data_IF_321375161455
#
_entry.id   IF_321375161455
#
_cell.length_a   1.000
_cell.length_b   1.000
_cell.length_c   1.000
_cell.angle_alpha   90.00
_cell.angle_beta   90.00
_cell.angle_gamma   90.00
#
_symmetry.space_group_name_H-M   'P 1'
#
loop_
_entity.id
_entity.type
_entity.pdbx_description
1 polymer ?
#
# COMPACT_ATOMS: atom_id res chain seq x y z
N UNK A 1 12.84 5.29 1.20
CA UNK A 1 12.85 4.25 0.62
C UNK A 1 13.40 2.95 0.63
N UNK A 2 14.37 2.24 1.17
CA UNK A 2 14.58 1.02 0.97
C UNK A 2 13.59 -0.08 1.82
N UNK A 3 13.14 0.76 2.89
CA UNK A 3 12.51 -0.28 4.10
C UNK A 3 11.04 -0.67 3.61
N UNK A 4 10.50 0.89 2.67
CA UNK A 4 9.60 -0.10 1.54
C UNK A 4 9.67 -0.83 0.64
N UNK A 5 10.86 -0.60 -0.40
CA UNK A 5 11.08 -1.51 -1.35
C UNK A 5 11.08 -3.06 -0.83
N UNK A 6 12.01 -3.01 0.76
CA UNK A 6 11.94 -4.50 0.69
C UNK A 6 10.55 -4.96 0.97
N UNK A 7 9.45 -4.37 1.95
CA UNK A 7 8.13 -4.86 2.30
C UNK A 7 7.47 -5.39 0.74
N UNK A 8 7.75 -4.45 -0.58
CA UNK A 8 6.92 -4.70 -1.30
C UNK A 8 7.95 -5.86 -2.06
N UNK A 9 9.07 -6.02 -1.99
CA UNK A 9 9.71 -7.27 -2.45
C UNK A 9 9.05 -7.93 -1.79
N UNK A 10 8.90 -8.05 -0.71
CA UNK A 10 8.62 -9.52 -0.21
C UNK A 10 6.82 -9.97 0.02
N UNK A 11 5.96 -9.31 -0.89
CA UNK A 11 4.59 -9.26 -0.92
C UNK A 11 5.09 -10.19 -2.64
N UNK A 12 6.29 -9.42 -3.55
CA UNK A 12 6.46 -9.94 -5.15
C UNK A 12 6.76 -10.95 -4.50
N UNK A 13 7.68 -11.55 -3.68
CA UNK A 13 8.07 -12.88 -3.68
C UNK A 13 7.44 -13.64 -3.26
N UNK A 14 6.27 -13.51 -2.71
CA UNK A 14 5.03 -14.15 -2.52
C UNK A 14 4.28 -14.49 -3.75
N UNK A 15 4.68 -13.89 -4.87
CA UNK A 15 3.96 -14.13 -6.21
C UNK A 15 2.63 -13.16 -6.04
N UNK A 16 2.82 -11.84 -5.10
CA UNK A 16 1.68 -10.79 -5.74
C UNK A 16 2.10 -9.93 -7.13
N UNK A 17 1.44 -9.92 -7.85
CA UNK A 17 1.76 -8.97 -8.91
C UNK A 17 0.99 -7.48 -9.06
N UNK A 18 -0.24 -7.41 -8.22
CA UNK A 18 -1.16 -6.32 -8.06
C UNK A 18 -1.02 -5.95 -6.50
N UNK A 19 -0.34 -4.82 -6.26
CA UNK A 19 0.08 -4.34 -4.88
C UNK A 19 -0.49 -2.82 -5.17
N UNK A 20 -1.09 -2.71 -3.75
CA UNK A 20 -1.81 -1.29 -3.60
C UNK A 20 -0.56 -0.48 -2.86
N UNK A 21 -0.65 0.68 -2.20
CA UNK A 21 0.32 1.44 -1.50
C UNK A 21 -1.07 2.54 -0.92
N UNK A 22 -0.75 1.53 0.45
CA UNK A 22 -1.67 2.52 1.61
C UNK A 22 -1.22 3.05 2.45
N UNK A 23 -1.78 4.68 2.81
CA UNK A 23 -1.62 5.50 3.94
C UNK A 23 -0.18 6.36 3.28
N UNK A 24 -0.40 7.28 4.16
CA UNK A 24 0.87 8.47 3.76
C UNK A 24 0.48 9.62 3.03
N UNK A 25 1.25 10.56 2.98
CA UNK A 25 0.92 11.71 1.86
C UNK A 25 2.58 12.41 1.19
N UNK A 26 2.62 12.51 0.16
CA UNK A 26 3.77 13.04 -0.62
C UNK A 26 3.78 14.64 -0.68
N UNK A 27 3.41 15.30 0.53
CA UNK A 27 3.54 16.53 0.66
C UNK A 27 4.65 16.90 1.65
N UNK A 28 5.40 15.57 2.27
CA UNK A 28 6.78 15.36 2.93
C UNK A 28 7.75 14.64 2.37
N UNK A 29 9.32 15.30 2.62
CA UNK A 29 10.25 14.10 2.13
C UNK A 29 9.93 13.03 2.68
N UNK A 30 9.80 12.24 3.45
CA UNK A 30 9.92 10.89 3.86
C UNK A 30 8.67 10.39 3.26
N UNK A 31 7.09 10.73 3.20
CA UNK A 31 6.04 10.86 2.16
C UNK A 31 6.77 10.42 1.00
N UNK A 32 7.03 11.33 -0.20
CA UNK A 32 7.71 10.90 -1.66
C UNK A 32 8.86 9.84 -1.57
N UNK A 33 9.92 9.85 -0.63
CA UNK A 33 11.02 8.61 -0.40
C UNK A 33 10.13 7.21 -0.11
N UNK A 34 9.22 7.10 0.62
CA UNK A 34 8.42 5.35 0.48
C UNK A 34 7.96 4.98 -0.38
N UNK A 35 7.09 6.81 -1.29
CA UNK A 35 6.34 5.82 -2.31
C UNK A 35 7.31 5.43 -3.66
N UNK A 36 8.43 6.28 -3.50
CA UNK A 36 9.61 5.91 -4.76
C UNK A 36 10.13 4.48 -4.11
N UNK A 37 10.27 4.35 -2.84
CA UNK A 37 10.50 2.81 -2.82
C UNK A 37 9.58 1.97 -3.34
N UNK A 38 8.64 2.06 -2.75
CA UNK A 38 7.20 0.82 -3.81
C UNK A 38 7.20 1.00 -5.35
N UNK A 39 7.58 2.31 -5.78
CA UNK A 39 7.56 2.67 -7.58
C UNK A 39 8.45 1.49 -7.67
N UNK A 40 10.07 1.78 -7.32
CA UNK A 40 11.44 1.36 -7.53
C UNK A 40 11.31 -0.36 -7.57
N UNK A 41 10.40 -1.01 -6.61
CA UNK A 41 10.58 -2.19 -6.16
C UNK A 41 9.25 -2.97 -7.46
N UNK A 42 8.71 -1.91 -7.59
CA UNK A 42 7.37 -2.54 -8.29
C UNK A 42 7.95 -2.71 -10.23
N UNK A 43 8.78 -1.55 -10.15
CA UNK A 43 9.62 -1.41 -11.68
C UNK A 43 10.40 -2.18 -11.71
N UNK A 44 11.41 -2.30 -10.65
CA UNK A 44 12.92 -3.60 -10.94
C UNK A 44 12.04 -4.83 -11.18
N UNK A 45 10.65 -5.57 -10.74
CA UNK A 45 10.10 -6.33 -10.91
C UNK A 45 9.31 -6.20 -12.28
N UNK A 46 9.23 -5.67 -13.02
CA UNK A 46 8.74 -5.14 -14.35
C UNK A 46 6.98 -5.61 -13.66
N UNK A 47 6.49 -5.07 -12.66
CA UNK A 47 5.29 -5.33 -12.57
C UNK A 47 4.70 -3.74 -12.43
N UNK A 48 3.48 -3.39 -13.56
CA UNK A 48 2.51 -2.52 -13.55
C UNK A 48 2.31 -1.52 -12.31
N UNK A 49 2.64 0.03 -12.35
CA UNK A 49 1.81 0.29 -11.07
C UNK A 49 0.32 1.18 -11.72
N UNK A 50 -0.76 0.85 -10.93
CA UNK A 50 -2.21 2.05 -11.36
C UNK A 50 -1.84 3.21 -10.58
N UNK A 51 -2.38 4.04 -10.89
CA UNK A 51 -2.18 5.20 -9.93
C UNK A 51 -3.96 4.63 -9.01
N UNK A 52 -4.72 4.24 -9.37
CA UNK A 52 -6.35 3.55 -8.59
C UNK A 52 -5.10 3.09 -7.38
N UNK A 53 -4.30 2.21 -7.22
CA UNK A 53 -3.61 1.27 -6.20
C UNK A 53 -2.58 2.18 -5.59
N UNK A 54 -2.87 3.80 -5.15
CA UNK A 54 -2.75 4.51 -4.18
C UNK A 54 -3.46 4.66 -4.00
N UNK A 55 -3.64 4.24 -2.04
CA UNK A 55 -4.57 5.24 -1.23
C UNK A 55 -3.94 5.95 -0.08
N UNK A 56 -3.99 7.36 -0.81
CA UNK A 56 -3.21 8.55 0.21
C UNK A 56 -3.94 8.49 1.23
N UNK A 57 -3.38 8.75 2.87
CA UNK A 57 -4.27 9.20 4.19
C UNK A 57 -3.45 9.51 5.05
N UNK A 58 -4.07 9.89 6.19
CA UNK A 58 -3.27 10.09 7.48
C UNK A 58 -2.60 8.33 8.26
N UNK A 59 -1.61 8.48 8.68
CA UNK A 59 -0.83 7.44 9.09
C UNK A 59 -1.16 7.14 10.32
N UNK A 60 -2.75 6.88 10.40
CA UNK A 60 -3.20 6.51 11.69
C UNK A 60 -3.66 5.22 11.27
N UNK A 61 -4.44 4.47 12.48
CA UNK A 61 -5.22 2.74 12.54
C UNK A 61 -6.19 3.24 12.16
N UNK A 62 -7.48 4.86 12.28
CA UNK A 62 -8.45 4.85 11.66
C UNK A 62 -8.33 5.33 10.45
N UNK A 63 -7.26 5.98 9.74
CA UNK A 63 -7.51 6.05 8.39
C UNK A 63 -7.09 4.77 7.36
N UNK A 64 -6.41 3.73 8.52
CA UNK A 64 -5.82 1.99 7.50
C UNK A 64 -7.42 1.57 7.62
N UNK A 65 -8.22 2.13 8.76
CA UNK A 65 -9.71 1.21 9.15
C UNK A 65 -10.18 1.65 7.99
N UNK A 66 -10.65 2.92 7.56
CA UNK A 66 -11.09 3.47 6.21
C UNK A 66 -10.80 3.17 4.58
N UNK A 67 -9.67 3.31 4.47
CA UNK A 67 -9.55 2.72 3.36
C UNK A 67 -9.16 1.13 3.26
N UNK A 68 -9.95 0.73 4.00
CA UNK A 68 -10.26 -1.31 3.55
C UNK A 68 -11.29 -0.80 2.98
N UNK A 69 -12.88 0.37 2.69
CA UNK A 69 -13.79 0.16 1.93
C UNK A 69 -13.29 0.70 0.62
N UNK A 70 -12.16 1.54 0.00
CA UNK A 70 -11.56 1.70 -0.68
C UNK A 70 -10.70 0.61 -1.74
N UNK A 71 -9.93 -0.01 -1.11
CA UNK A 71 -8.93 -0.96 -1.38
C UNK A 71 -9.85 -2.21 -1.99
N UNK A 72 -11.23 -2.76 -1.33
CA UNK A 72 -12.09 -3.62 -1.56
C UNK A 72 -12.75 -3.35 -3.06
N UNK A 73 -12.80 -1.67 -2.64
CA UNK A 73 -13.86 -1.62 -3.94
C UNK A 73 -13.24 -0.93 -5.22
N UNK A 74 -11.91 -1.30 -5.31
CA UNK A 74 -10.91 -1.57 -6.26
C UNK A 74 -11.49 -2.16 -7.61
N UNK A 75 -11.26 -1.70 -8.98
CA UNK A 75 -12.25 -2.65 -9.84
C UNK A 75 -10.59 -3.56 -10.64
N UNK A 76 -9.47 -2.83 -10.98
CA UNK A 76 -8.27 -3.78 -10.20
C UNK A 76 -8.01 -4.76 -9.09
N UNK A 77 -8.37 -5.35 -9.48
CA UNK A 77 -8.38 -5.74 -7.70
C UNK A 77 -6.91 -6.16 -6.81
N UNK A 78 -6.23 -5.42 -6.50
CA UNK A 78 -4.74 -5.71 -5.65
C UNK A 78 -5.23 -6.74 -4.72
N UNK A 79 -4.08 -7.84 -4.67
CA UNK A 79 -4.08 -8.69 -4.16
C UNK A 79 -3.09 -8.63 -2.99
N UNK A 80 -2.35 -7.48 -2.68
CA UNK A 80 -1.65 -7.13 -1.44
C UNK A 80 -1.93 -5.67 -1.40
N UNK A 81 -1.01 -5.38 -0.03
CA UNK A 81 -1.24 -3.80 0.42
C UNK A 81 0.26 -3.66 1.15
N UNK A 82 1.04 -3.10 0.77
CA UNK A 82 2.01 -2.15 1.18
C UNK A 82 1.62 -1.04 1.86
N UNK A 83 1.64 -0.77 3.19
CA UNK A 83 0.81 0.14 4.26
C UNK A 83 2.08 1.16 4.51
N UNK A 84 1.73 2.21 5.03
CA UNK A 84 2.59 3.23 5.23
C UNK A 84 3.59 2.97 6.03
N UNK A 85 3.28 2.75 7.46
CA UNK A 85 3.67 2.06 8.69
C UNK A 85 2.36 0.84 9.24
N UNK A 86 2.48 0.25 10.03
CA UNK A 86 2.04 -0.69 11.11
C UNK A 86 0.55 0.12 11.74
N UNK A 87 0.71 1.01 12.11
CA UNK A 87 -0.77 1.75 12.28
C UNK A 87 -2.12 1.40 11.25
N UNK A 88 -1.36 1.76 10.15
CA UNK A 88 -2.20 1.70 8.99
C UNK A 88 -2.49 0.19 8.14
N UNK A 89 -1.56 -0.65 8.52
CA UNK A 89 -1.50 -1.82 8.70
C UNK A 89 -2.57 -2.88 9.35
N UNK A 90 -2.80 -2.09 10.69
CA UNK A 90 -3.23 -2.88 11.46
C UNK A 90 -5.05 -2.38 11.43
N UNK A 91 -5.06 -0.85 10.88
CA UNK A 91 -6.26 -0.35 10.75
C UNK A 91 -6.85 -1.08 9.52
N UNK A 92 -6.06 -1.14 8.50
CA UNK A 92 -6.49 -2.05 7.08
C UNK A 92 -6.91 -3.19 7.26
N UNK A 93 -6.33 -3.96 8.44
CA UNK A 93 -6.51 -5.64 8.57
C UNK A 93 -7.60 -5.61 9.14
N UNK A 94 -8.52 -4.93 9.80
CA UNK A 94 -9.15 -4.89 10.72
C UNK A 94 -10.89 -4.16 10.12
N UNK A 95 -10.45 -3.54 8.98
CA UNK A 95 -11.02 -2.74 7.78
C UNK A 95 -11.80 -3.83 7.11
N UNK A 96 -11.17 -4.96 6.67
CA UNK A 96 -10.76 -5.32 6.13
C UNK A 96 -11.54 -7.02 6.60
N UNK A 97 -11.09 -7.25 7.47
CA UNK A 97 -11.72 -8.49 8.24
C UNK A 97 -13.56 -8.05 8.67
N UNK A 98 -13.49 -7.00 8.83
CA UNK A 98 -14.97 -6.32 9.57
C UNK A 98 -15.93 -6.55 8.34
N UNK A 99 -15.68 -6.28 6.67
CA UNK A 99 -16.34 -6.18 5.46
C UNK A 99 -16.69 -7.71 5.04
N UNK A 100 -16.01 -9.04 5.65
CA UNK A 100 -15.91 -10.45 5.14
C UNK A 100 -14.96 -11.02 4.65
#
# INVERSE_FOLDING_TARGET
AYGTALATNHLISLGHKRIAMVGGTDQTSTGRDRYQGYLNAMEAAGLEVKPSWRIPGPRTKQAGFEAAGQFLALKDKPTAACCWNDLVAIGLMNGIARAG
#
